data_IF_917576176627
#
_entry.id   IF_917576176627
#
_cell.length_a   1.000
_cell.length_b   1.000
_cell.length_c   1.000
_cell.angle_alpha   90.00
_cell.angle_beta   90.00
_cell.angle_gamma   90.00
#
_symmetry.space_group_name_H-M   'P 1'
#
loop_
_entity.id
_entity.type
_entity.pdbx_description
1 polymer ?
#
# COMPACT_ATOMS: atom_id res chain seq x y z
N UNK A 1 11.18 -24.65 -1.39
CA UNK A 1 9.72 -24.86 -1.58
C UNK A 1 9.13 -24.53 0.04
N UNK A 2 8.17 -24.05 0.33
CA UNK A 2 7.52 -23.76 1.64
C UNK A 2 6.72 -25.07 1.98
N UNK A 3 7.14 -25.43 2.54
CA UNK A 3 6.04 -27.00 3.20
C UNK A 3 4.90 -26.02 4.30
N UNK A 4 3.53 -26.94 3.77
CA UNK A 4 2.55 -25.88 3.98
C UNK A 4 2.26 -26.84 5.48
N UNK A 5 2.73 -25.88 6.47
CA UNK A 5 2.01 -26.17 8.21
C UNK A 5 0.61 -26.54 8.16
N UNK A 6 0.44 -27.65 9.31
CA UNK A 6 -1.37 -27.67 9.33
C UNK A 6 -1.83 -25.99 9.75
N UNK A 7 -2.83 -25.99 9.84
CA UNK A 7 -3.54 -24.55 9.89
C UNK A 7 -3.51 -24.03 11.33
N UNK A 8 -3.36 -22.73 11.15
CA UNK A 8 -3.20 -22.01 12.57
C UNK A 8 -4.74 -21.83 13.17
N UNK A 9 -5.69 -22.48 13.81
CA UNK A 9 -7.01 -22.64 14.32
C UNK A 9 -6.96 -20.92 15.63
N UNK A 10 -5.92 -20.66 16.19
CA UNK A 10 -5.78 -19.62 16.96
C UNK A 10 -5.36 -18.47 16.70
N UNK A 11 -5.27 -17.38 17.48
CA UNK A 11 -4.74 -16.18 17.13
C UNK A 11 -3.28 -16.18 17.47
N UNK A 12 -2.40 -15.95 17.19
CA UNK A 12 -0.87 -15.96 18.06
C UNK A 12 -0.83 -15.02 18.74
N UNK A 13 -0.55 -15.43 19.95
CA UNK A 13 -0.45 -14.33 21.13
C UNK A 13 0.67 -13.10 20.69
N UNK A 14 0.78 -11.85 21.16
CA UNK A 14 1.77 -10.96 20.78
C UNK A 14 2.82 -10.94 21.54
N UNK A 15 4.04 -11.56 21.47
CA UNK A 15 5.04 -11.36 22.44
C UNK A 15 5.44 -10.43 22.91
N UNK A 16 5.75 -10.13 24.47
CA UNK A 16 6.12 -8.75 25.33
C UNK A 16 7.35 -8.48 24.43
N UNK A 17 7.97 -9.18 24.17
CA UNK A 17 9.26 -8.63 23.36
C UNK A 17 9.11 -7.58 22.22
N UNK A 18 7.85 -8.49 21.43
CA UNK A 18 7.76 -7.64 20.05
C UNK A 18 7.11 -6.29 20.39
N UNK A 19 6.00 -6.37 21.58
CA UNK A 19 5.58 -4.72 21.78
C UNK A 19 6.57 -3.93 22.16
N UNK A 20 7.46 -4.32 23.22
CA UNK A 20 8.74 -3.27 23.59
C UNK A 20 9.49 -2.90 22.40
N UNK A 21 10.01 -3.92 21.14
CA UNK A 21 10.57 -3.68 20.19
C UNK A 21 9.84 -2.38 18.85
N UNK A 22 8.53 -2.84 18.86
CA UNK A 22 7.73 -1.98 18.31
C UNK A 22 7.34 -0.06 19.06
N UNK A 23 7.38 -0.25 20.39
CA UNK A 23 7.17 1.11 21.10
C UNK A 23 8.60 1.39 21.16
N UNK A 24 9.53 1.22 21.36
CA UNK A 24 10.75 1.74 21.40
C UNK A 24 11.46 2.06 20.06
N UNK A 25 10.90 1.12 18.91
CA UNK A 25 11.37 1.97 17.39
C UNK A 25 10.42 3.28 17.31
N UNK A 26 9.46 3.17 17.35
CA UNK A 26 8.25 3.78 17.22
C UNK A 26 9.25 5.17 18.26
N UNK A 27 9.03 5.40 19.65
CA UNK A 27 9.30 6.58 19.93
C UNK A 27 10.75 7.16 19.94
N UNK A 28 11.86 6.81 19.25
CA UNK A 28 12.98 6.62 18.65
C UNK A 28 12.90 7.50 17.24
N UNK A 29 12.07 6.89 16.19
CA UNK A 29 11.38 7.71 15.14
C UNK A 29 10.79 8.96 15.31
N UNK A 30 9.81 8.89 16.20
CA UNK A 30 8.82 10.43 16.45
C UNK A 30 9.62 11.45 16.24
N UNK A 31 10.60 11.79 16.69
CA UNK A 31 11.04 13.09 16.14
C UNK A 31 11.12 13.31 14.87
N UNK A 32 11.94 12.37 13.80
CA UNK A 32 11.96 12.43 12.28
C UNK A 32 10.39 12.58 11.73
N UNK A 33 9.49 11.60 12.47
CA UNK A 33 8.28 11.52 11.90
C UNK A 33 7.70 13.14 12.34
N UNK A 34 7.83 13.38 13.29
CA UNK A 34 7.68 15.17 13.50
C UNK A 34 7.48 15.94 12.63
N UNK A 35 8.93 16.17 11.91
CA UNK A 35 9.92 16.76 11.23
C UNK A 35 9.05 16.65 9.68
N UNK A 36 9.27 15.59 9.70
CA UNK A 36 8.63 14.93 7.92
C UNK A 36 7.22 15.09 7.94
N UNK A 37 6.44 15.17 9.09
CA UNK A 37 5.02 15.71 9.14
C UNK A 37 4.45 17.07 8.96
N UNK A 38 5.76 17.91 9.64
CA UNK A 38 5.53 19.26 9.72
C UNK A 38 6.32 19.69 8.02
N UNK A 39 6.97 19.39 7.68
CA UNK A 39 7.43 19.57 6.23
C UNK A 39 6.22 19.03 5.37
N UNK A 40 5.81 17.98 4.87
CA UNK A 40 4.61 17.53 4.53
C UNK A 40 3.53 18.20 4.56
N UNK A 41 3.54 19.06 5.02
CA UNK A 41 2.50 20.19 6.27
C UNK A 41 2.01 20.95 5.30
N UNK A 42 3.52 21.87 5.30
CA UNK A 42 3.64 22.99 4.48
C UNK A 42 3.88 22.52 2.89
N UNK A 43 4.34 21.89 2.60
CA UNK A 43 4.14 21.31 1.30
C UNK A 43 3.20 20.90 0.86
N UNK A 44 2.29 20.42 1.03
CA UNK A 44 0.76 20.29 1.26
C UNK A 44 -0.19 21.27 1.04
N UNK A 45 0.11 22.50 1.76
CA UNK A 45 -0.63 24.00 1.99
C UNK A 45 -0.73 24.29 0.39
N UNK A 46 0.39 24.41 -0.12
CA UNK A 46 0.67 24.71 -1.72
C UNK A 46 0.28 24.03 -2.75
N UNK A 47 0.82 22.97 -2.56
CA UNK A 47 0.57 21.36 -3.65
C UNK A 47 -0.50 20.99 -4.18
N UNK A 48 -1.37 21.11 -3.15
CA UNK A 48 -2.76 20.11 -2.90
C UNK A 48 -3.75 20.60 -1.52
N UNK A 49 -4.55 21.86 -1.76
CA UNK A 49 -5.11 22.21 -0.34
C UNK A 49 -5.35 21.11 0.18
N UNK A 50 -6.42 20.87 1.71
CA UNK A 50 -7.11 20.25 2.25
C UNK A 50 -6.25 19.00 3.24
N UNK A 51 -6.81 17.85 3.77
CA UNK A 51 -6.34 17.29 4.89
C UNK A 51 -4.84 16.45 4.58
N UNK A 52 -3.55 16.58 5.26
CA UNK A 52 -2.50 16.11 5.39
C UNK A 52 -2.61 14.59 5.23
N UNK A 53 -3.66 13.96 6.42
CA UNK A 53 -3.47 12.78 6.81
C UNK A 53 -4.89 12.08 6.06
N UNK A 54 -4.48 10.93 5.60
CA UNK A 54 -5.58 10.08 5.19
C UNK A 54 -6.10 9.05 5.72
N UNK A 55 -7.29 8.57 5.68
CA UNK A 55 -7.28 7.79 6.76
C UNK A 55 -8.35 6.57 5.90
N UNK A 56 -8.01 5.39 6.39
CA UNK A 56 -9.01 3.79 5.04
C UNK A 56 -9.11 2.98 6.40
N UNK A 57 -10.37 2.48 6.32
CA UNK A 57 -10.47 1.56 7.67
C UNK A 57 -9.82 0.25 6.93
N UNK A 58 -9.02 -0.82 7.61
CA UNK A 58 -8.49 -1.83 7.22
C UNK A 58 -8.55 -2.65 8.25
N UNK A 59 -8.79 -4.05 7.83
CA UNK A 59 -8.80 -5.32 8.73
C UNK A 59 -7.91 -5.72 9.02
N UNK A 60 -7.00 -6.37 10.16
CA UNK A 60 -6.30 -6.67 11.02
C UNK A 60 -6.01 -7.98 11.55
N UNK A 61 -5.57 -7.61 12.82
CA UNK A 61 -4.92 -8.83 13.79
C UNK A 61 -6.65 -9.95 14.44
N UNK A 62 -6.59 -10.95 14.15
CA UNK A 62 -8.10 -11.16 14.58
C UNK A 62 -9.51 -10.80 13.87
N UNK A 63 -8.93 -10.65 12.84
CA UNK A 63 -10.17 -9.85 11.82
C UNK A 63 -10.87 -8.60 12.07
N UNK A 64 -10.36 -7.80 13.26
CA UNK A 64 -10.93 -6.20 13.81
C UNK A 64 -10.33 -5.16 12.92
N UNK A 65 -11.08 -4.78 12.18
CA UNK A 65 -11.04 -3.43 11.65
C UNK A 65 -10.86 -2.20 13.28
N UNK A 66 -9.80 -1.28 12.03
CA UNK A 66 -8.87 -0.14 12.65
C UNK A 66 -8.65 0.75 11.40
N UNK A 67 -8.68 2.46 11.52
CA UNK A 67 -8.28 3.43 10.73
C UNK A 67 -6.82 3.26 10.84
N UNK A 68 -6.46 3.14 9.58
CA UNK A 68 -4.77 3.21 9.20
C UNK A 68 -4.32 4.56 8.74
N UNK A 69 -4.07 5.27 8.94
CA UNK A 69 -3.41 6.06 8.73
C UNK A 69 -1.78 6.10 7.36
N UNK A 70 -2.03 7.46 6.46
CA UNK A 70 -1.13 7.77 5.73
C UNK A 70 -1.16 8.94 5.64
N UNK A 71 -0.19 9.78 4.59
CA UNK A 71 -0.19 10.46 3.89
C UNK A 71 -0.66 10.94 2.97
N UNK A 72 -1.72 12.01 2.99
CA UNK A 72 -2.29 12.00 1.50
C UNK A 72 -1.72 12.41 0.11
N UNK A 73 -1.81 10.97 -0.53
CA UNK A 73 -1.01 11.13 -2.00
C UNK A 73 -1.57 11.21 -3.18
N UNK A 74 -2.82 11.49 -2.93
CA UNK A 74 -4.07 11.27 -4.19
C UNK A 74 -4.91 12.54 -3.95
N UNK A 75 -5.48 13.02 -4.76
CA UNK A 75 -6.63 14.35 -4.62
C UNK A 75 -7.72 14.14 -3.88
N UNK A 76 -8.39 15.00 -3.47
CA UNK A 76 -9.65 14.60 -2.33
C UNK A 76 -10.93 14.32 -3.52
N UNK A 77 -11.70 13.14 -2.71
CA UNK A 77 -13.00 12.27 -3.50
C UNK A 77 -12.05 11.74 -4.36
N UNK A 78 -11.18 11.01 -4.76
CA UNK A 78 -10.57 10.25 -5.73
C UNK A 78 -11.10 8.82 -5.45
N UNK A 79 -11.50 8.11 -6.93
CA UNK A 79 -12.70 7.14 -7.25
C UNK A 79 -11.77 6.16 -6.39
N UNK A 80 -12.46 5.79 -5.67
CA UNK A 80 -12.14 3.85 -4.94
C UNK A 80 -12.80 3.02 -5.80
N UNK A 81 -13.61 3.28 -6.57
CA UNK A 81 -14.44 2.03 -7.57
C UNK A 81 -13.42 1.34 -8.36
N UNK A 82 -12.08 2.31 -8.67
CA UNK A 82 -11.28 1.70 -9.66
C UNK A 82 -10.25 0.59 -8.81
N UNK A 83 -10.03 1.15 -7.67
CA UNK A 83 -8.96 0.36 -6.99
C UNK A 83 -9.71 -0.70 -6.21
N UNK A 84 -10.55 -0.47 -6.15
CA UNK A 84 -11.76 -2.07 -5.91
C UNK A 84 -11.61 -2.93 -7.26
N UNK A 85 -11.99 -2.67 -8.05
CA UNK A 85 -11.88 -3.77 -9.55
C UNK A 85 -10.65 -4.24 -9.67
N UNK A 86 -9.34 -3.01 -9.67
CA UNK A 86 -8.09 -3.60 -9.72
C UNK A 86 -7.60 -4.88 -9.03
N UNK A 87 -8.03 -4.24 -7.02
CA UNK A 87 -7.71 -5.58 -6.53
C UNK A 87 -8.87 -7.16 -6.79
N UNK A 88 -9.80 -7.09 -7.14
CA UNK A 88 -10.92 -7.88 -7.21
C UNK A 88 -10.13 -9.04 -8.45
N UNK A 89 -9.58 -8.16 -9.71
CA UNK A 89 -8.83 -8.68 -10.87
C UNK A 89 -7.59 -9.68 -10.45
N UNK A 90 -6.67 -8.73 -9.41
CA UNK A 90 -5.40 -9.80 -8.89
C UNK A 90 -6.15 -10.75 -7.91
N UNK A 91 -7.03 -10.91 -6.95
CA UNK A 91 -7.71 -12.01 -6.47
C UNK A 91 -8.19 -12.92 -7.38
N UNK A 92 -8.95 -13.09 -8.41
CA UNK A 92 -9.72 -13.80 -9.18
C UNK A 92 -8.93 -14.06 -10.01
N UNK A 93 -7.84 -13.58 -10.80
CA UNK A 93 -6.73 -13.83 -11.68
C UNK A 93 -5.57 -14.43 -11.24
N UNK A 94 -5.13 -14.70 -10.18
CA UNK A 94 -4.12 -14.57 -9.25
C UNK A 94 -2.66 -14.16 -9.72
N UNK A 95 -3.22 -12.51 -10.35
CA UNK A 95 -1.70 -12.20 -11.18
C UNK A 95 -1.29 -11.43 -10.13
N UNK A 96 0.36 -10.68 -10.52
CA UNK A 96 1.27 -10.25 -9.88
C UNK A 96 0.43 -8.90 -9.20
N UNK A 97 0.94 -8.73 -7.65
CA UNK A 97 -0.01 -7.87 -6.74
C UNK A 97 0.91 -6.57 -7.09
N UNK A 98 0.72 -6.14 -8.50
CA UNK A 98 0.87 -4.93 -8.79
C UNK A 98 0.10 -3.48 -8.58
N UNK A 99 1.06 -2.60 -7.70
CA UNK A 99 0.30 -1.38 -7.76
C UNK A 99 0.48 -0.25 -8.87
N UNK A 100 -1.42 0.35 -8.63
CA UNK A 100 -1.77 1.07 -10.24
C UNK A 100 -0.97 2.28 -10.31
N UNK A 101 -0.23 2.69 -9.45
CA UNK A 101 0.97 3.67 -9.91
C UNK A 101 1.93 3.67 -10.98
N UNK A 102 2.07 2.41 -11.23
CA UNK A 102 3.12 2.50 -12.62
C UNK A 102 2.16 3.04 -13.88
N UNK A 103 1.60 3.57 -14.15
CA UNK A 103 0.25 4.07 -15.39
C UNK A 103 0.09 5.41 -15.08
N UNK A 104 0.84 6.26 -14.41
CA UNK A 104 0.32 7.86 -14.60
C UNK A 104 -1.15 7.98 -13.59
N UNK A 105 -1.16 7.52 -12.66
CA UNK A 105 -2.31 7.39 -11.88
C UNK A 105 -3.21 9.13 -12.41
N UNK A 106 -3.57 9.71 -12.53
CA UNK A 106 -4.34 11.42 -12.78
C UNK A 106 -4.35 11.38 -11.63
N UNK A 107 -5.30 10.71 -10.25
CA UNK A 107 -5.37 10.88 -9.21
C UNK A 107 -4.37 11.56 -8.07
N UNK A 108 -2.43 11.22 -8.77
CA UNK A 108 -2.04 11.30 -7.69
C UNK A 108 -1.68 12.85 -7.88
N UNK A 109 -1.77 13.14 -6.69
CA UNK A 109 -0.84 14.54 -6.79
C UNK A 109 0.47 15.03 -7.04
N UNK A 110 1.08 16.33 -7.72
CA UNK A 110 2.52 16.31 -7.90
C UNK A 110 3.21 15.86 -6.59
N UNK A 111 4.53 15.04 -7.16
CA UNK A 111 5.52 14.39 -5.87
C UNK A 111 5.18 13.44 -4.96
N UNK A 112 3.44 12.69 -5.31
CA UNK A 112 2.69 11.73 -4.47
C UNK A 112 3.44 9.98 -5.50
N UNK A 113 3.39 10.09 -6.20
CA UNK A 113 4.48 9.25 -6.74
C UNK A 113 5.63 8.67 -5.94
N UNK A 114 6.48 9.88 -6.16
CA UNK A 114 7.90 9.25 -5.07
C UNK A 114 7.59 8.89 -3.43
N UNK A 115 6.42 9.59 -2.70
CA UNK A 115 6.20 9.10 -1.52
C UNK A 115 5.46 7.88 -1.85
N UNK A 116 4.81 7.48 -2.71
CA UNK A 116 4.56 5.88 -2.86
C UNK A 116 5.61 5.02 -3.08
N UNK A 117 6.00 5.52 -3.50
CA UNK A 117 7.52 4.37 -4.51
C UNK A 117 8.62 4.09 -3.07
N UNK A 118 8.72 5.41 -2.71
CA UNK A 118 9.27 4.80 -1.05
C UNK A 118 8.81 4.70 -0.02
N UNK A 119 7.97 4.27 0.17
CA UNK A 119 6.79 3.78 1.10
C UNK A 119 6.70 4.93 2.13
N UNK A 120 7.44 6.06 1.86
CA UNK A 120 7.32 7.48 3.53
C UNK A 120 5.71 7.99 3.32
N UNK A 121 4.88 7.72 2.77
CA UNK A 121 3.40 7.79 2.70
C UNK A 121 3.24 7.08 4.22
N UNK A 122 3.32 5.71 4.26
CA UNK A 122 3.32 4.92 5.47
C UNK A 122 3.66 5.24 6.41
N UNK A 123 4.40 6.40 6.71
CA UNK A 123 5.25 6.98 8.10
C UNK A 123 4.21 6.85 8.97
N UNK A 124 2.88 7.71 8.54
CA UNK A 124 1.74 8.37 9.96
C UNK A 124 0.88 6.61 10.04
N UNK A 125 1.29 5.56 9.85
CA UNK A 125 1.20 4.02 10.78
C UNK A 125 2.18 4.08 11.93
N UNK A 126 3.13 4.32 12.12
CA UNK A 126 3.46 4.43 13.71
C UNK A 126 2.98 4.94 14.61
N UNK A 127 2.03 5.53 14.16
CA UNK A 127 0.47 6.12 15.10
C UNK A 127 -0.09 4.91 15.54
N UNK A 128 -0.81 4.19 14.54
CA UNK A 128 -1.47 2.62 14.71
C UNK A 128 -0.30 1.96 15.40
N UNK A 129 1.12 1.15 15.04
CA UNK A 129 1.76 1.04 15.80
C UNK A 129 1.82 1.19 17.77
N UNK A 130 1.95 2.54 17.86
CA UNK A 130 1.61 3.16 19.19
C UNK A 130 0.21 2.46 19.87
N UNK A 131 -0.82 3.02 19.00
CA UNK A 131 -2.06 2.51 19.27
C UNK A 131 -2.30 1.23 19.61
N UNK A 132 -1.19 -0.05 19.01
CA UNK A 132 -1.24 -1.57 18.86
C UNK A 132 -2.41 -1.96 18.14
N UNK A 133 -2.90 -1.19 17.34
CA UNK A 133 -3.60 -1.75 16.04
C UNK A 133 -2.33 -2.20 15.01
N UNK A 134 -1.48 -2.15 15.41
CA UNK A 134 -0.20 -2.39 14.07
C UNK A 134 0.90 -2.77 15.00
N UNK A 135 2.26 -3.63 14.28
CA UNK A 135 3.23 -3.62 14.14
C UNK A 135 4.19 -2.92 13.44
N UNK A 136 5.29 -3.40 13.61
CA UNK A 136 6.20 -3.14 12.88
C UNK A 136 6.55 -3.92 11.48
N UNK A 137 6.57 -5.08 11.92
CA UNK A 137 6.71 -5.99 11.10
C UNK A 137 5.57 -7.31 11.04
N UNK A 138 5.16 -7.51 9.91
CA UNK A 138 3.80 -8.19 10.16
C UNK A 138 3.02 -8.41 9.01
N UNK A 139 2.24 -8.99 8.72
CA UNK A 139 1.27 -9.49 7.46
C UNK A 139 0.24 -7.80 7.28
N UNK A 140 0.33 -7.87 5.90
CA UNK A 140 -0.36 -6.12 5.10
C UNK A 140 -1.45 -6.17 5.63
N UNK A 141 -2.42 -5.00 6.38
CA UNK A 141 -3.43 -5.29 6.56
C UNK A 141 -4.32 -4.89 4.98
N UNK A 142 -5.46 -5.55 5.04
CA UNK A 142 -6.37 -5.39 4.34
C UNK A 142 -7.43 -4.51 4.23
N UNK A 143 -8.47 -4.35 3.09
CA UNK A 143 -9.95 -3.44 3.09
C UNK A 143 -10.51 -4.52 3.25
N UNK A 144 -11.81 -3.84 3.76
CA UNK A 144 -13.23 -4.95 4.03
C UNK A 144 -13.46 -5.61 3.37
N UNK A 145 -13.53 -5.05 1.73
CA UNK A 145 -13.82 -5.34 0.95
C UNK A 145 -13.01 -6.79 0.59
N UNK A 146 -11.86 -7.06 0.43
CA UNK A 146 -10.44 -8.18 0.33
C UNK A 146 -10.68 -8.98 1.56
N UNK A 147 -11.14 -8.77 2.61
CA UNK A 147 -11.16 -9.18 3.93
C UNK A 147 -12.60 -10.09 3.39
N UNK A 148 -13.75 -9.49 2.52
CA UNK A 148 -14.80 -10.64 2.98
C UNK A 148 -14.43 -11.62 1.33
N UNK A 149 -13.80 -11.59 0.92
CA UNK A 149 -13.37 -12.59 -0.43
C UNK A 149 -12.54 -13.45 0.32
N UNK A 150 -12.23 -13.71 1.15
CA UNK A 150 -10.21 -14.52 2.05
C UNK A 150 -11.42 -15.43 2.11
N UNK A 151 -11.25 -16.97 1.95
CA UNK A 151 -11.47 -18.26 1.96
C UNK A 151 -10.82 -18.42 3.32
N UNK A 152 -11.48 -19.14 4.05
CA UNK A 152 -11.45 -19.55 5.88
C UNK A 152 -9.19 -19.51 6.05
N UNK A 153 -8.37 -20.23 5.19
CA UNK A 153 -7.95 -20.67 5.33
C UNK A 153 -6.52 -19.22 4.43
N UNK A 154 -6.98 -18.07 3.76
CA UNK A 154 -6.64 -17.21 3.74
C UNK A 154 -6.29 -16.47 4.91
N UNK A 155 -7.42 -16.53 5.46
CA UNK A 155 -7.67 -15.75 6.77
C UNK A 155 -6.75 -15.74 7.83
N UNK A 156 -6.02 -16.86 8.46
CA UNK A 156 -4.90 -17.64 8.67
C UNK A 156 -3.90 -16.19 8.87
N UNK A 157 -3.79 -15.50 7.90
CA UNK A 157 -2.71 -14.40 8.13
C UNK A 157 -2.99 -13.42 9.50
N UNK A 158 -4.26 -13.60 9.19
CA UNK A 158 -5.07 -12.72 10.21
C UNK A 158 -4.56 -12.69 11.98
N UNK A 159 -3.96 -13.99 11.95
CA UNK A 159 -3.69 -14.37 12.95
C UNK A 159 -2.16 -13.72 13.93
N UNK A 160 -1.51 -13.07 13.21
CA UNK A 160 -0.63 -12.43 13.56
C UNK A 160 -1.12 -10.90 13.19
N UNK A 161 -0.47 -9.81 14.17
CA UNK A 161 -0.41 -8.37 14.19
C UNK A 161 0.18 -8.34 12.70
N UNK A 162 -0.84 -6.92 12.06
CA UNK A 162 -0.18 -6.49 10.98
C UNK A 162 0.68 -5.72 10.77
N UNK A 163 1.74 -5.53 9.83
CA UNK A 163 2.73 -5.00 10.14
C UNK A 163 3.15 -3.97 9.37
N UNK A 164 4.20 -3.04 9.37
CA UNK A 164 4.34 -1.39 8.59
C UNK A 164 4.94 -2.40 7.53
N UNK A 165 6.00 -3.13 7.99
CA UNK A 165 6.90 -4.28 6.71
C UNK A 165 6.15 -5.41 6.86
N UNK A 166 6.51 -6.66 6.19
CA UNK A 166 6.45 -7.88 6.35
C UNK A 166 7.21 -8.77 5.40
N UNK A 167 7.30 -10.13 5.60
CA UNK A 167 7.83 -10.79 4.83
C UNK A 167 7.12 -11.19 3.31
N UNK A 168 6.12 -10.79 2.92
CA UNK A 168 5.49 -10.29 1.59
C UNK A 168 6.35 -9.09 1.10
N UNK A 169 6.29 -8.12 1.87
CA UNK A 169 7.10 -7.19 1.05
C UNK A 169 7.79 -7.02 1.08
N UNK A 170 8.99 -8.01 1.89
CA UNK A 170 10.69 -7.88 1.14
C UNK A 170 10.82 -9.18 0.28
N UNK A 171 10.06 -9.79 0.30
CA UNK A 171 10.44 -11.19 -0.95
C UNK A 171 10.18 -10.61 -2.15
N UNK A 172 9.39 -9.26 -2.77
CA UNK A 172 9.13 -9.75 -4.02
C UNK A 172 8.22 -8.98 -4.20
N UNK A 173 7.25 -8.39 -3.25
CA UNK A 173 6.06 -7.45 -3.38
C UNK A 173 5.09 -7.04 -4.81
N UNK A 174 5.66 -6.47 -5.57
CA UNK A 174 4.78 -6.54 -6.93
C UNK A 174 5.03 -7.50 -7.82
N UNK A 175 6.14 -8.90 -7.60
CA UNK A 175 6.07 -10.01 -8.73
C UNK A 175 5.43 -10.81 -7.94
N UNK A 176 4.82 -11.06 -6.58
CA UNK A 176 4.20 -12.12 -6.27
C UNK A 176 3.02 -12.13 -6.61
N UNK A 177 2.52 -13.13 -6.95
CA UNK A 177 1.06 -13.50 -6.82
C UNK A 177 -0.11 -13.35 -5.42
N UNK A 178 -1.31 -13.11 -5.42
CA UNK A 178 -1.93 -13.09 -4.41
C UNK A 178 -1.80 -14.21 -3.49
N UNK A 179 -1.93 -15.24 -4.14
CA UNK A 179 -1.67 -16.91 -3.54
C UNK A 179 -0.39 -16.43 -2.52
N UNK A 180 0.55 -15.99 -3.57
CA UNK A 180 1.96 -16.28 -2.95
C UNK A 180 2.09 -15.29 -1.65
N UNK A 181 1.60 -14.69 -1.75
CA UNK A 181 1.46 -13.32 -0.90
C UNK A 181 0.96 -13.56 0.44
N UNK A 182 -0.96 -14.41 0.39
CA UNK A 182 -1.46 -15.12 1.55
C UNK A 182 -0.20 -15.98 2.65
N UNK A 183 0.48 -17.07 1.48
CA UNK A 183 1.12 -18.40 1.67
C UNK A 183 2.69 -17.42 2.23
N UNK A 184 3.08 -16.38 1.86
CA UNK A 184 4.35 -15.68 2.81
C UNK A 184 3.40 -15.25 4.35
N UNK A 185 2.24 -14.26 4.48
CA UNK A 185 1.90 -13.70 5.45
C UNK A 185 1.59 -14.79 6.53
N UNK A 186 0.79 -16.09 5.76
CA UNK A 186 0.83 -17.24 7.26
C UNK A 186 1.68 -17.53 7.20
N UNK A 187 2.65 -18.13 6.32
CA UNK A 187 4.06 -18.55 6.79
C UNK A 187 4.75 -17.83 8.05
N UNK A 188 4.87 -16.23 8.01
CA UNK A 188 5.20 -15.73 8.94
C UNK A 188 4.43 -15.45 10.49
N UNK A 189 2.93 -15.66 10.28
CA UNK A 189 2.30 -15.76 11.60
C UNK A 189 2.17 -17.26 12.41
N UNK A 190 2.71 -18.68 11.48
CA UNK A 190 3.41 -19.93 12.23
C UNK A 190 4.75 -19.96 12.59
N UNK A 191 5.54 -18.62 11.99
CA UNK A 191 6.83 -18.46 12.40
C UNK A 191 7.46 -17.53 13.40
N UNK A 192 6.11 -16.95 13.80
CA UNK A 192 6.92 -15.57 14.38
C UNK A 192 7.97 -15.95 15.55
N UNK A 193 9.18 -14.93 15.01
CA UNK A 193 10.14 -14.82 15.87
C UNK A 193 10.73 -13.90 16.15
N UNK A 194 11.95 -13.02 17.21
CA UNK A 194 12.44 -12.07 16.93
C UNK A 194 13.34 -12.01 15.76
N UNK A 195 13.97 -13.31 15.42
CA UNK A 195 15.16 -13.41 13.95
C UNK A 195 14.77 -12.91 13.03
N UNK A 196 12.95 -13.57 12.77
CA UNK A 196 12.73 -13.21 11.72
C UNK A 196 11.93 -12.12 11.43
N UNK A 197 11.50 -10.83 12.94
CA UNK A 197 11.29 -9.52 12.45
C UNK A 197 12.78 -8.93 12.19
N UNK A 198 13.53 -9.13 12.66
CA UNK A 198 14.60 -8.84 12.62
C UNK A 198 15.43 -8.62 10.80
N UNK A 199 15.27 -9.81 10.55
CA UNK A 199 15.79 -10.09 8.86
C UNK A 199 14.63 -9.47 8.26
N UNK A 200 13.77 -9.18 8.50
CA UNK A 200 12.46 -8.37 7.49
C UNK A 200 13.03 -7.32 7.89
N UNK A 201 12.91 -6.86 9.27
CA UNK A 201 13.42 -5.03 9.24
C UNK A 201 14.93 -5.16 8.39
N UNK A 202 16.35 -5.70 8.43
CA UNK A 202 17.34 -5.42 7.80
C UNK A 202 16.67 -5.27 5.75
N UNK A 203 15.94 -6.23 5.98
CA UNK A 203 15.90 -6.69 4.17
C UNK A 203 14.79 -5.33 3.50
N UNK A 204 13.97 -4.88 4.62
CA UNK A 204 12.83 -3.63 3.98
C UNK A 204 13.78 -2.78 3.18
N UNK A 205 14.58 -2.17 3.91
CA UNK A 205 15.79 -0.93 2.73
C UNK A 205 16.15 -0.84 1.45
N UNK A 206 16.73 -2.29 1.27
CA UNK A 206 17.28 -3.05 -0.19
C UNK A 206 15.49 -3.26 -0.72
N UNK A 207 14.75 -3.70 -0.26
CA UNK A 207 13.64 -3.77 -1.16
C UNK A 207 12.66 -2.74 -1.56
N UNK A 208 12.56 -1.79 -0.32
CA UNK A 208 12.03 0.03 -1.25
C UNK A 208 13.24 0.05 -1.87
N UNK A 209 14.62 0.29 -2.25
CA UNK A 209 14.86 0.78 -3.22
C UNK A 209 14.66 -0.01 -4.34
N UNK A 210 14.53 -1.09 -4.61
CA UNK A 210 14.43 -1.94 -5.55
C UNK A 210 13.18 -1.47 -6.15
N UNK A 211 11.92 -1.28 -5.77
CA UNK A 211 11.00 -0.81 -5.14
C UNK A 211 10.44 0.55 -5.89
N UNK A 212 11.39 1.49 -5.43
CA UNK A 212 11.67 3.02 -6.32
C UNK A 212 12.25 2.75 -7.69
N UNK A 213 13.14 2.23 -8.09
CA UNK A 213 13.72 1.16 -9.24
C UNK A 213 12.81 1.15 -10.17
N UNK A 214 12.10 -0.06 -9.93
CA UNK A 214 11.34 -0.39 -10.64
C UNK A 214 10.04 0.31 -10.64
N UNK A 215 9.42 1.15 -10.44
CA UNK A 215 8.51 2.33 -10.11
C UNK A 215 8.55 3.18 -10.87
N UNK A 216 10.11 4.18 -10.98
CA UNK A 216 10.88 4.85 -11.87
C UNK A 216 10.71 4.12 -13.40
N UNK A 217 11.52 3.14 -14.04
CA UNK A 217 11.79 2.17 -14.90
C UNK A 217 10.04 2.19 -15.10
N UNK A 218 8.79 1.72 -14.98
CA UNK A 218 7.40 1.87 -15.51
C UNK A 218 7.14 3.12 -15.68
N UNK A 219 7.77 3.80 -15.38
CA UNK A 219 7.21 5.44 -15.13
C UNK A 219 7.86 6.19 -16.74
N UNK A 220 9.08 5.65 -16.83
CA UNK A 220 9.38 6.25 -18.07
C UNK A 220 9.03 5.05 -19.09
N UNK A 221 8.72 3.82 -19.27
CA UNK A 221 8.11 3.00 -20.51
C UNK A 221 6.49 3.89 -20.67
N UNK A 222 6.07 4.44 -19.34
CA UNK A 222 4.84 4.96 -19.69
C UNK A 222 5.03 6.04 -20.29
N UNK A 223 5.44 6.96 -20.34
CA UNK A 223 5.92 8.21 -21.15
C UNK A 223 6.42 7.94 -22.35
N UNK A 224 7.34 7.44 -22.77
CA UNK A 224 7.22 6.99 -24.24
C UNK A 224 6.49 6.20 -24.91
N UNK A 225 5.85 5.42 -24.46
CA UNK A 225 4.69 4.87 -25.13
C UNK A 225 3.18 5.23 -25.23
N UNK A 226 2.95 6.61 -24.59
CA UNK A 226 1.79 7.56 -24.77
C UNK A 226 1.82 7.86 -26.58
N UNK A 227 0.75 7.72 -27.01
CA UNK A 227 1.00 8.21 -28.60
C UNK A 227 0.40 9.97 -28.24
N UNK A 228 1.44 10.50 -28.77
CA UNK A 228 1.25 12.45 -29.10
C UNK A 228 -0.29 12.19 -29.59
N UNK A 229 -0.96 12.44 -29.40
CA UNK A 229 -2.44 12.91 -29.84
C UNK A 229 -2.30 14.18 -30.62
N UNK A 230 -2.11 13.62 -31.90
CA UNK A 230 -2.54 15.27 -32.49
C UNK A 230 -3.89 15.99 -32.22
N UNK A 231 -3.80 17.21 -31.90
CA UNK A 231 -5.18 17.89 -32.00
C UNK A 231 -6.06 17.52 -32.76
N UNK A 232 -6.82 17.09 -32.32
CA UNK A 232 -8.10 16.99 -33.38
C UNK A 232 -8.65 18.96 -33.80
N UNK A 233 -8.13 19.07 -34.98
CA UNK A 233 -8.75 20.17 -35.67
C UNK A 233 -10.10 20.01 -35.81
N UNK A 234 -11.15 20.51 -34.63
CA UNK A 234 -12.58 20.99 -34.66
C UNK A 234 -12.72 21.56 -36.08
N UNK A 235 -13.22 20.57 -37.72
CA UNK A 235 -13.61 21.14 -38.63
C UNK A 235 -15.07 22.26 -38.43
N UNK A 236 -14.69 23.87 -38.53
CA UNK A 236 -15.57 24.47 -38.34
C UNK A 236 -17.21 24.21 -39.04
N UNK A 237 -17.85 23.70 -38.97
CA UNK A 237 -19.36 23.36 -40.01
C UNK A 237 -19.33 24.68 -40.11
N UNK A 238 -19.05 25.35 -41.45
CA UNK A 238 -19.15 26.66 -42.51
C UNK A 238 -20.99 25.96 -42.68
N UNK A 239 -21.80 26.60 -41.74
CA UNK A 239 -23.92 26.32 -42.36
C UNK A 239 -23.38 27.22 -43.38
N UNK A 240 -23.35 27.47 -44.76
CA UNK A 240 -23.86 28.08 -45.80
C UNK A 240 -25.21 28.24 -45.85
N UNK A 241 -25.87 29.08 -45.82
CA UNK A 241 -27.36 29.24 -46.36
C UNK A 241 -28.04 29.00 -47.40
N UNK A 242 -29.61 28.71 -47.45
CA UNK A 242 -30.47 28.11 -48.25
C UNK A 242 -30.96 29.53 -48.34
N UNK A 243 -31.46 29.95 -49.45
CA UNK A 243 -32.06 31.34 -50.03
C UNK A 243 -33.16 30.27 -50.43
N UNK A 244 -34.22 31.34 -49.87
CA UNK A 244 -35.72 31.22 -50.12
C UNK A 244 -35.87 30.79 -51.66
N UNK A 245 -37.46 30.12 -51.23
CA UNK A 245 -38.41 30.44 -52.48
C UNK A 245 -40.04 29.93 -51.67
#
# INVERSE_FOLDING_TARGET
MIRFTPSITHPVPVPGWKRFVDVTACMVALPVFALFTLVMTLVMQFASPGPVFFRQERVGYRGRRFMCYKFRTMIVDADSQTHQRHCDGMILSNAPMTKMDARRDSRVIPGGWLLRASGLDELPQLINVLQGDMSLVGPRPCVPYEYEKYLPRQRERFCAMPGLTGLWQVSGKNRTTFEEMVRLDVHYAQNLSWWLDLKIILMTAPALVLQISDTSRARKSSAENTPVYAPVIRATNASDGLPGS
#
